data_IF_353479919275
#
_entry.id   IF_353479919275
#
_cell.length_a   1.000
_cell.length_b   1.000
_cell.length_c   1.000
_cell.angle_alpha   90.00
_cell.angle_beta   90.00
_cell.angle_gamma   90.00
#
_symmetry.space_group_name_H-M   'P 1'
#
loop_
_entity.id
_entity.type
_entity.pdbx_description
1 polymer ?
#
# COMPACT_ATOMS: atom_id res chain seq x y z
N UNK A 1 -24.97 7.70 3.47
CA UNK A 1 -24.36 9.02 4.02
C UNK A 1 -23.11 10.03 3.40
N UNK A 2 -22.25 9.22 2.65
CA UNK A 2 -21.26 9.91 1.86
C UNK A 2 -21.76 10.61 0.71
N UNK A 3 -22.99 9.64 -0.15
CA UNK A 3 -23.77 10.98 -0.88
C UNK A 3 -23.93 12.25 -0.54
N UNK A 4 -24.62 11.93 0.59
CA UNK A 4 -25.51 13.31 1.49
C UNK A 4 -24.36 14.22 1.53
N UNK A 5 -23.14 13.97 2.22
CA UNK A 5 -21.73 14.62 2.63
C UNK A 5 -21.19 15.35 0.70
N UNK A 6 -21.18 14.18 0.30
CA UNK A 6 -21.10 15.00 -1.65
C UNK A 6 -22.23 15.77 -2.01
N UNK A 7 -23.02 15.78 -1.71
CA UNK A 7 -24.19 16.75 -2.27
C UNK A 7 -23.91 17.97 -1.73
N UNK A 8 -24.00 17.99 0.07
CA UNK A 8 -23.97 18.87 0.65
C UNK A 8 -22.32 19.79 0.39
N UNK A 9 -21.18 19.25 -0.06
CA UNK A 9 -20.48 19.39 -0.38
C UNK A 9 -20.26 20.93 -1.34
N UNK A 10 -20.77 20.28 -2.76
CA UNK A 10 -21.84 20.54 -3.92
C UNK A 10 -22.22 22.22 -3.82
N UNK A 11 -23.26 21.67 -2.76
CA UNK A 11 -24.15 23.01 -2.68
C UNK A 11 -23.51 24.40 -1.71
N UNK A 12 -22.56 23.74 -1.42
CA UNK A 12 -21.93 24.64 -0.62
C UNK A 12 -20.29 25.34 -1.14
N UNK A 13 -20.29 24.81 -2.34
CA UNK A 13 -19.12 25.39 -3.48
C UNK A 13 -18.15 25.27 -3.12
N UNK A 14 -17.10 23.75 -2.41
CA UNK A 14 -16.38 22.92 -1.96
C UNK A 14 -15.72 22.04 -2.83
N UNK A 15 -15.22 22.33 -3.57
CA UNK A 15 -14.77 21.07 -4.45
C UNK A 15 -14.18 20.34 -4.03
N UNK A 16 -13.08 20.55 -3.35
CA UNK A 16 -11.72 19.88 -2.78
C UNK A 16 -12.59 19.19 -1.50
N UNK A 17 -13.51 19.50 -0.86
CA UNK A 17 -14.30 18.56 0.08
C UNK A 17 -14.87 17.37 -0.89
N UNK A 18 -15.29 18.09 -2.13
CA UNK A 18 -15.94 16.38 -2.76
C UNK A 18 -14.98 15.84 -3.71
N UNK A 19 -13.86 15.64 -4.14
CA UNK A 19 -13.17 15.24 -4.28
C UNK A 19 -12.26 14.21 -3.06
N UNK A 20 -12.25 14.74 -1.46
CA UNK A 20 -12.11 13.76 -0.69
C UNK A 20 -13.22 12.82 -0.52
N UNK A 21 -14.23 13.19 -0.38
CA UNK A 21 -15.82 12.02 -0.23
C UNK A 21 -15.65 11.44 -1.40
N UNK A 22 -15.41 11.60 -2.32
CA UNK A 22 -15.18 10.61 -3.35
C UNK A 22 -14.35 9.89 -3.78
N UNK A 23 -13.02 10.18 -3.18
CA UNK A 23 -11.91 9.06 -2.50
C UNK A 23 -12.36 8.42 -1.74
N UNK A 24 -12.78 8.56 -0.39
CA UNK A 24 -13.01 8.11 0.46
C UNK A 24 -14.34 7.28 0.32
N UNK A 25 -15.63 7.69 -0.59
CA UNK A 25 -16.37 6.38 -1.10
C UNK A 25 -15.59 5.17 -1.96
N UNK A 26 -14.64 5.60 -2.93
CA UNK A 26 -14.27 4.58 -3.50
C UNK A 26 -13.13 3.73 -2.71
N UNK A 27 -12.44 4.52 -1.92
CA UNK A 27 -11.84 3.50 -0.96
C UNK A 27 -12.38 2.53 0.03
N UNK A 28 -13.61 2.81 0.45
CA UNK A 28 -14.43 1.86 1.57
C UNK A 28 -15.01 0.91 0.38
N UNK A 29 -15.65 1.54 -0.55
CA UNK A 29 -16.04 0.21 -1.93
C UNK A 29 -15.26 -0.85 -2.20
N UNK A 30 -13.82 -0.64 -2.27
CA UNK A 30 -12.73 -1.59 -2.17
C UNK A 30 -12.98 -2.28 -0.91
N UNK A 31 -12.62 -1.92 0.01
CA UNK A 31 -12.06 -2.10 0.94
C UNK A 31 -13.01 -3.08 1.55
N UNK A 32 -14.03 -2.74 1.62
CA UNK A 32 -15.26 -3.54 1.73
C UNK A 32 -15.63 -5.06 0.59
N UNK A 33 -15.17 -4.46 -0.55
CA UNK A 33 -15.45 -5.36 -1.72
C UNK A 33 -16.38 -6.69 -1.65
N UNK A 34 -17.47 -6.40 -0.79
CA UNK A 34 -18.76 -7.30 -0.48
C UNK A 34 -18.31 -8.41 -0.29
N UNK A 35 -17.58 -8.65 1.20
CA UNK A 35 -16.25 -9.66 1.37
C UNK A 35 -15.56 -10.55 0.71
N UNK A 36 -15.52 -10.11 -0.47
CA UNK A 36 -13.99 -11.10 -0.98
C UNK A 36 -13.36 -11.02 -0.57
N UNK A 37 -12.33 -11.72 -0.47
CA UNK A 37 -10.75 -11.52 -0.29
C UNK A 37 -9.92 -11.73 -1.07
N UNK A 38 -10.63 -12.16 -2.24
CA UNK A 38 -9.83 -12.42 -3.50
C UNK A 38 -10.30 -10.79 -4.41
N UNK A 39 -9.73 -9.99 -5.17
CA UNK A 39 -9.76 -8.82 -6.04
C UNK A 39 -9.32 -9.24 -7.44
N UNK A 40 -9.07 -8.23 -8.04
CA UNK A 40 -8.73 -7.90 -9.22
C UNK A 40 -7.21 -7.04 -9.10
N UNK A 41 -6.01 -7.11 -9.49
CA UNK A 41 -4.72 -6.50 -9.19
C UNK A 41 -5.37 -4.69 -9.68
N UNK A 42 -6.03 -4.24 -10.52
CA UNK A 42 -6.47 -3.13 -10.47
C UNK A 42 -7.46 -2.53 -9.56
N UNK A 43 -8.09 -3.47 -9.33
CA UNK A 43 -8.63 -2.97 -7.75
C UNK A 43 -7.97 -2.68 -6.43
N UNK A 44 -6.86 -3.49 -6.06
CA UNK A 44 -5.92 -2.62 -5.18
C UNK A 44 -4.99 -1.50 -5.55
N UNK A 45 -4.52 -1.18 -6.67
CA UNK A 45 -4.11 -0.30 -7.23
C UNK A 45 -4.71 0.68 -7.00
N UNK A 46 -6.44 0.80 -7.55
CA UNK A 46 -7.29 2.16 -7.28
C UNK A 46 -7.29 2.24 -5.71
N UNK A 47 -7.59 0.92 -5.00
CA UNK A 47 -7.57 0.92 -3.56
C UNK A 47 -6.44 2.06 -3.01
N UNK A 48 -4.98 1.97 -3.11
CA UNK A 48 -4.16 2.74 -2.95
C UNK A 48 -3.92 3.81 -3.23
N UNK A 49 -4.15 4.38 -5.04
CA UNK A 49 -4.41 5.74 -5.55
C UNK A 49 -5.56 6.23 -4.63
N UNK A 50 -6.93 5.55 -4.16
CA UNK A 50 -8.09 6.54 -3.43
C UNK A 50 -7.30 6.89 -1.87
N UNK A 51 -6.78 6.18 -1.35
CA UNK A 51 -5.80 5.91 -0.37
C UNK A 51 -5.17 7.73 -0.14
N UNK A 52 -4.04 7.41 -1.22
CA UNK A 52 -3.01 8.49 -1.38
C UNK A 52 -3.78 10.02 -1.66
N UNK A 53 -5.11 9.71 -2.63
CA UNK A 53 -5.64 11.23 -3.08
C UNK A 53 -5.86 11.73 -1.61
N UNK A 54 -6.66 10.71 -0.32
CA UNK A 54 -6.99 11.45 0.50
C UNK A 54 -5.81 12.24 1.13
N UNK A 55 -4.65 11.02 1.59
CA UNK A 55 -3.65 11.65 2.10
C UNK A 55 -2.72 12.48 1.51
N UNK A 56 -3.07 12.95 0.21
CA UNK A 56 -2.19 14.57 -0.08
C UNK A 56 -3.12 15.73 0.19
N UNK A 57 -4.23 15.61 0.76
CA UNK A 57 -4.91 16.61 0.73
C UNK A 57 -4.20 17.26 2.91
N UNK A 58 -4.09 16.23 3.58
CA UNK A 58 -3.24 16.11 4.71
C UNK A 58 -2.03 16.56 4.54
N UNK A 59 -0.79 16.26 3.79
CA UNK A 59 0.48 16.23 3.63
C UNK A 59 0.63 17.04 2.53
N UNK A 60 0.10 17.77 2.10
CA UNK A 60 0.19 18.36 0.34
C UNK A 60 1.23 18.31 -0.19
N UNK A 61 1.95 19.01 -0.73
CA UNK A 61 3.36 18.68 -1.56
C UNK A 61 4.30 17.74 -1.06
N UNK A 62 4.01 17.76 0.45
CA UNK A 62 5.19 16.91 1.01
C UNK A 62 5.57 15.12 0.63
N UNK A 63 4.47 14.84 -0.57
CA UNK A 63 5.17 13.53 -1.05
C UNK A 63 4.68 13.93 -2.78
N UNK A 64 5.17 12.69 -3.63
CA UNK A 64 5.00 12.57 -5.12
C UNK A 64 4.74 10.78 -5.05
N UNK A 65 3.72 10.46 -5.69
CA UNK A 65 3.83 8.97 -6.27
C UNK A 65 4.24 8.60 -7.53
N UNK A 66 4.88 7.62 -8.00
CA UNK A 66 5.29 7.49 -9.40
C UNK A 66 4.65 5.95 -9.55
N UNK A 67 3.83 5.41 -10.66
CA UNK A 67 3.16 4.31 -11.15
C UNK A 67 3.83 3.73 -12.35
N UNK A 68 4.77 2.57 -12.27
CA UNK A 68 5.41 1.90 -13.52
C UNK A 68 4.58 0.51 -13.48
N UNK A 69 3.34 0.63 -13.78
CA UNK A 69 2.46 -0.63 -14.41
C UNK A 69 2.24 -0.99 -15.28
N UNK A 70 2.19 -2.53 -15.75
CA UNK A 70 2.10 -3.22 -16.71
C UNK A 70 0.95 -3.38 -16.68
N UNK A 71 0.05 -2.69 -17.82
CA UNK A 71 -1.64 -3.01 -17.78
C UNK A 71 -2.21 -3.99 -18.18
N UNK A 72 -0.95 -5.06 -18.41
CA UNK A 72 -1.47 -6.55 -18.85
C UNK A 72 -1.65 -7.20 -17.64
N UNK A 73 -1.49 -7.22 -16.60
CA UNK A 73 -1.57 -7.58 -15.35
C UNK A 73 -2.72 -7.27 -14.21
N UNK A 74 -3.92 -6.52 -15.00
CA UNK A 74 -4.38 -5.39 -13.89
C UNK A 74 -5.51 -6.51 -13.63
N UNK A 75 -6.14 -7.78 -14.88
CA UNK A 75 -7.08 -8.31 -14.74
C UNK A 75 -6.46 -9.89 -13.88
N UNK A 76 -5.29 -9.67 -13.13
CA UNK A 76 -5.33 -11.03 -12.46
C UNK A 76 -5.62 -10.83 -11.26
N UNK A 77 -6.18 -12.27 -10.74
CA UNK A 77 -6.27 -12.60 -9.25
C UNK A 77 -5.28 -12.04 -8.54
N UNK A 78 -5.80 -11.22 -7.30
CA UNK A 78 -5.10 -10.74 -6.29
C UNK A 78 -5.51 -10.61 -5.12
N UNK A 79 -4.69 -10.98 -3.63
CA UNK A 79 -5.31 -10.95 -2.42
C UNK A 79 -5.35 -9.13 -2.28
N UNK A 80 -6.75 -9.18 -1.55
CA UNK A 80 -6.89 -8.44 -1.39
C UNK A 80 -6.22 -7.21 0.14
N UNK A 81 -5.81 -5.91 0.01
CA UNK A 81 -5.40 -4.88 1.49
C UNK A 81 -3.49 -5.92 1.30
N UNK A 82 -3.02 -5.88 0.19
CA UNK A 82 -1.41 -6.53 0.26
C UNK A 82 -0.96 -4.78 -0.03
N UNK A 83 -0.91 -4.25 -0.98
CA UNK A 83 -0.25 -2.63 -1.13
C UNK A 83 -0.53 -1.61 -0.56
N UNK A 84 -1.53 -2.05 0.37
CA UNK A 84 -2.21 -0.80 1.02
C UNK A 84 -1.17 -0.67 2.55
N UNK A 85 -0.92 -1.59 3.38
CA UNK A 85 -0.22 -1.42 4.36
C UNK A 85 1.18 -1.37 4.19
N UNK A 86 2.15 -1.42 2.85
CA UNK A 86 3.17 -1.64 2.32
C UNK A 86 3.24 0.35 2.29
N UNK A 87 2.30 0.70 1.18
CA UNK A 87 2.45 2.54 0.72
C UNK A 87 2.03 3.51 2.07
N UNK A 88 1.05 2.70 2.96
CA UNK A 88 0.80 3.47 4.48
C UNK A 88 2.87 3.41 5.02
N UNK A 89 3.18 2.48 5.00
CA UNK A 89 4.52 2.66 5.76
C UNK A 89 5.04 3.30 5.27
N UNK A 90 5.31 3.28 3.55
CA UNK A 90 6.26 4.39 3.11
C UNK A 90 5.79 5.52 2.94
N UNK A 91 4.36 6.15 3.50
CA UNK A 91 3.75 7.70 3.59
C UNK A 91 4.36 7.65 4.82
N UNK A 92 4.01 6.64 5.80
CA UNK A 92 3.79 7.24 7.41
C UNK A 92 5.33 7.33 8.14
N UNK A 93 6.10 6.56 7.52
CA UNK A 93 7.19 6.23 8.11
C UNK A 93 8.74 6.95 7.65
N UNK A 94 8.54 6.95 6.14
CA UNK A 94 9.11 7.38 4.77
C UNK A 94 9.68 9.05 5.38
N UNK A 95 8.27 9.64 5.67
CA UNK A 95 8.35 11.40 6.15
C UNK A 95 8.92 11.45 7.78
N UNK A 96 10.14 12.27 7.24
CA UNK A 96 10.79 12.77 8.46
C UNK A 96 9.82 13.85 9.10
N UNK A 97 9.45 13.94 10.54
CA UNK A 97 8.45 14.43 11.21
C UNK A 97 8.84 16.01 11.82
N UNK A 98 10.13 16.09 11.64
CA UNK A 98 11.33 17.14 12.14
C UNK A 98 11.52 17.90 10.92
N UNK A 99 11.53 17.84 9.47
CA UNK A 99 11.60 18.03 8.71
C UNK A 99 10.53 18.25 7.17
N UNK A 100 9.70 19.78 7.37
CA UNK A 100 9.18 20.09 6.92
C UNK A 100 9.41 20.26 5.31
N UNK A 101 10.79 20.09 4.85
CA UNK A 101 11.10 20.52 3.63
C UNK A 101 11.80 19.38 2.37
N UNK A 102 11.27 18.36 3.53
CA UNK A 102 11.73 16.64 3.13
C UNK A 102 10.54 16.57 2.31
N UNK A 103 10.67 16.20 0.76
CA UNK A 103 9.86 15.34 -0.28
C UNK A 103 10.23 13.85 -0.43
N UNK A 104 8.85 13.10 0.18
CA UNK A 104 9.02 11.87 -0.35
C UNK A 104 8.74 11.45 -1.62
N UNK A 105 9.33 11.00 -2.40
CA UNK A 105 9.18 9.90 -3.60
C UNK A 105 8.76 8.71 -2.96
N UNK A 106 7.30 8.35 -3.57
CA UNK A 106 7.20 6.33 -3.07
C UNK A 106 7.11 6.25 -4.72
N UNK A 107 7.07 5.32 -5.24
CA UNK A 107 7.09 4.54 -6.58
C UNK A 107 6.79 2.84 -6.48
N UNK A 108 5.46 2.57 -7.42
CA UNK A 108 5.06 1.65 -7.21
C UNK A 108 5.30 0.59 -8.50
N UNK A 109 5.85 -0.14 -9.12
CA UNK A 109 6.52 -0.83 -10.06
C UNK A 109 5.17 -2.32 -10.16
N UNK A 110 4.96 -2.96 -10.79
CA UNK A 110 4.08 -3.85 -11.21
C UNK A 110 4.53 -4.28 -12.86
N UNK A 111 5.46 -5.76 -12.71
CA UNK A 111 6.09 -6.02 -14.04
C UNK A 111 5.50 -7.50 -13.87
N UNK A 112 5.31 -8.16 -14.96
CA UNK A 112 5.74 -9.46 -15.48
C UNK A 112 7.01 -10.21 -15.21
N UNK A 113 7.20 -11.08 -14.27
CA UNK A 113 8.78 -11.66 -14.13
C UNK A 113 7.73 -13.57 -14.37
N UNK A 114 8.33 -13.73 -15.75
CA UNK A 114 8.14 -14.99 -16.03
C UNK A 114 6.38 -15.39 -16.46
N UNK A 115 6.32 -16.52 -15.14
CA UNK A 115 4.93 -16.74 -14.90
C UNK A 115 4.27 -16.24 -13.47
N UNK A 116 4.75 -14.90 -13.04
CA UNK A 116 4.95 -14.48 -11.96
C UNK A 116 4.05 -12.82 -11.83
N UNK A 117 3.71 -12.06 -11.25
CA UNK A 117 3.69 -11.08 -10.58
C UNK A 117 4.85 -10.34 -9.82
N UNK A 118 5.58 -9.40 -10.44
CA UNK A 118 6.66 -9.14 -9.10
C UNK A 118 6.29 -7.30 -9.20
N UNK A 119 6.32 -6.71 -7.77
CA UNK A 119 5.64 -5.16 -7.41
C UNK A 119 6.68 -4.99 -6.25
N UNK A 120 7.48 -3.73 -6.87
CA UNK A 120 8.26 -2.99 -6.15
C UNK A 120 7.45 -1.85 -5.74
N UNK A 121 7.00 -1.93 -3.98
CA UNK A 121 7.46 -0.62 -3.62
C UNK A 121 8.46 -0.03 -2.80
N UNK A 122 8.93 1.53 -3.36
CA UNK A 122 10.21 1.82 -2.72
C UNK A 122 9.56 3.15 -2.52
N UNK A 123 10.32 3.83 -1.66
CA UNK A 123 10.50 5.13 -1.17
C UNK A 123 12.05 5.66 -0.67
N UNK A 124 12.07 7.01 -0.55
CA UNK A 124 13.42 7.73 -0.54
C UNK A 124 13.11 8.16 0.82
N UNK A 125 12.70 7.69 1.23
CA UNK A 125 12.52 8.18 3.09
C UNK A 125 13.76 8.11 4.26
N UNK A 126 13.89 7.73 5.44
CA UNK A 126 14.35 8.21 6.46
C UNK A 126 14.83 6.73 6.59
N UNK A 127 14.44 5.18 5.99
CA UNK A 127 14.99 3.98 6.23
C UNK A 127 14.57 3.78 7.14
N UNK A 128 14.74 2.06 7.62
CA UNK A 128 15.02 1.55 8.74
C UNK A 128 16.24 0.85 9.41
N UNK A 129 16.58 1.39 10.31
CA UNK A 129 17.78 0.51 11.11
C UNK A 129 17.45 -1.10 11.07
N UNK A 130 18.79 -1.96 11.23
CA UNK A 130 18.46 -3.10 10.76
C UNK A 130 18.22 -3.52 12.11
N UNK A 131 17.88 -3.38 13.46
CA UNK A 131 17.54 -3.40 14.90
C UNK A 131 15.91 -3.89 14.46
N UNK A 132 16.01 -2.85 13.66
CA UNK A 132 14.30 -2.54 13.92
C UNK A 132 13.43 -3.05 12.57
N UNK A 133 14.23 -3.50 11.68
CA UNK A 133 14.14 -4.43 10.22
C UNK A 133 14.18 -5.66 10.78
N UNK A 134 15.23 -6.15 11.60
CA UNK A 134 15.35 -7.54 12.50
C UNK A 134 13.80 -7.97 12.89
N UNK A 135 13.43 -6.72 14.13
CA UNK A 135 12.23 -7.15 14.47
C UNK A 135 10.89 -7.82 13.93
N UNK A 136 10.83 -6.66 12.61
CA UNK A 136 9.71 -6.74 11.62
C UNK A 136 9.71 -8.15 11.26
N UNK A 137 10.77 -8.24 10.79
CA UNK A 137 11.01 -10.24 10.60
C UNK A 137 11.07 -11.41 11.50
N UNK A 138 11.24 -10.86 12.50
CA UNK A 138 11.29 -11.99 13.84
C UNK A 138 9.94 -11.80 14.00
N UNK A 139 8.99 -10.99 14.32
CA UNK A 139 7.58 -11.05 15.10
C UNK A 139 6.75 -11.63 13.66
N UNK A 140 6.80 -11.47 12.69
CA UNK A 140 6.43 -12.23 11.30
C UNK A 140 6.53 -13.64 11.41
N UNK A 141 7.75 -14.21 12.31
CA UNK A 141 7.63 -15.63 12.64
C UNK A 141 7.25 -16.08 14.00
N UNK A 142 7.14 -15.40 15.26
CA UNK A 142 6.35 -15.68 16.06
C UNK A 142 5.24 -14.80 16.79
N UNK A 143 4.01 -15.36 16.67
CA UNK A 143 2.75 -15.01 17.05
C UNK A 143 3.08 -14.78 18.50
N UNK A 144 3.37 -13.61 18.95
CA UNK A 144 2.72 -13.23 20.36
C UNK A 144 2.84 -11.45 20.56
N UNK A 145 2.35 -10.55 21.16
CA UNK A 145 1.99 -9.55 21.89
C UNK A 145 2.83 -8.66 21.61
N UNK A 146 2.26 -7.00 21.40
CA UNK A 146 2.51 -5.73 21.56
C UNK A 146 3.43 -5.05 20.84
N UNK A 147 3.33 -5.02 19.74
CA UNK A 147 4.05 -4.16 18.80
C UNK A 147 3.08 -3.26 18.20
N UNK A 148 3.45 -2.07 18.27
CA UNK A 148 2.68 -1.00 17.47
C UNK A 148 3.23 -0.93 16.05
N UNK A 149 2.59 -1.96 14.99
CA UNK A 149 3.30 -1.16 13.78
C UNK A 149 3.53 -3.19 12.64
N UNK A 150 3.81 -3.63 13.24
CA UNK A 150 4.36 -5.42 12.73
C UNK A 150 3.09 -5.72 12.23
N UNK A 151 2.09 -5.48 12.63
CA UNK A 151 0.43 -6.43 12.45
C UNK A 151 0.14 -6.40 10.57
N UNK A 152 0.46 -5.32 10.20
CA UNK A 152 0.53 -4.95 8.77
C UNK A 152 0.97 -6.03 7.73
N UNK A 153 2.68 -5.68 8.04
CA UNK A 153 3.30 -6.35 6.99
C UNK A 153 3.25 -8.10 7.56
N UNK A 154 2.99 -8.55 8.80
CA UNK A 154 2.90 -10.05 9.46
C UNK A 154 1.37 -10.11 8.68
N UNK A 155 0.27 -9.52 8.22
CA UNK A 155 -0.99 -10.18 7.67
C UNK A 155 -0.73 -10.38 6.55
N UNK A 156 0.05 -9.24 5.59
CA UNK A 156 0.59 -9.21 4.55
C UNK A 156 1.61 -10.52 4.18
N UNK A 157 2.28 -10.88 4.72
CA UNK A 157 2.85 -11.69 4.38
C UNK A 157 2.20 -13.54 4.05
N UNK A 158 1.09 -13.31 5.56
CA UNK A 158 0.07 -14.63 5.46
C UNK A 158 -0.73 -14.85 4.17
N UNK A 159 -1.30 -13.60 3.87
CA UNK A 159 -2.30 -13.31 2.58
C UNK A 159 -1.65 -13.81 1.34
N UNK A 160 -0.25 -13.19 1.36
CA UNK A 160 0.68 -14.01 0.13
C UNK A 160 0.88 -15.36 0.15
N UNK A 161 1.45 -15.87 1.36
CA UNK A 161 1.43 -17.07 1.72
C UNK A 161 0.05 -18.46 0.93
N UNK A 162 -1.09 -17.86 1.55
CA UNK A 162 -2.14 -18.62 1.24
C UNK A 162 -2.79 -18.56 -0.23
N UNK A 163 -2.53 -17.29 -0.12
CA UNK A 163 -2.95 -16.94 -1.79
C UNK A 163 -2.26 -18.02 -2.79
N UNK A 164 -0.61 -18.37 -2.92
CA UNK A 164 0.04 -19.09 -3.25
C UNK A 164 0.23 -20.48 -3.04
N UNK A 165 -0.62 -20.66 -2.06
CA UNK A 165 -1.09 -22.38 -1.38
C UNK A 165 0.59 -22.70 -0.47
N UNK A 166 1.21 -22.08 -0.22
CA UNK A 166 1.93 -22.09 0.74
C UNK A 166 3.58 -22.43 -0.27
N UNK A 167 3.22 -22.13 -1.69
CA UNK A 167 4.43 -22.86 -2.38
C UNK A 167 5.94 -21.88 -2.08
N UNK A 168 7.18 -22.36 -2.12
CA UNK A 168 8.28 -22.34 -2.03
C UNK A 168 8.31 -20.68 -3.41
N UNK A 169 9.67 -19.30 -2.59
CA UNK A 169 9.44 -18.74 -3.74
C UNK A 169 8.89 -17.26 -3.60
N UNK A 170 7.22 -16.93 -3.44
CA UNK A 170 6.48 -16.37 -3.34
C UNK A 170 6.72 -15.65 -1.61
N UNK A 171 6.52 -14.35 -1.41
CA UNK A 171 6.78 -13.91 -0.48
C UNK A 171 6.42 -11.99 -0.42
N UNK A 172 7.07 -11.33 1.00
CA UNK A 172 7.51 -10.19 0.69
C UNK A 172 8.91 -10.26 1.24
N UNK A 173 9.35 -9.37 0.40
CA UNK A 173 11.12 -8.95 1.00
C UNK A 173 11.31 -7.57 1.11
N UNK A 174 11.94 -7.17 2.57
CA UNK A 174 12.01 -5.72 2.51
C UNK A 174 13.58 -5.57 2.73
N UNK A 175 13.94 -4.47 2.00
CA UNK A 175 15.75 -3.99 2.02
C UNK A 175 15.86 -2.21 2.54
N UNK A 176 16.31 -2.40 3.60
CA UNK A 176 15.93 -0.66 4.06
C UNK A 176 17.31 -0.56 4.53
N UNK A 177 17.72 1.56 4.02
CA UNK A 177 19.04 1.43 4.87
C UNK A 177 18.59 3.29 4.84
N UNK A 178 19.28 3.08 6.42
CA UNK A 178 18.51 4.68 7.14
C UNK A 178 19.00 5.46 6.30
N UNK A 179 18.30 6.62 5.81
CA UNK A 179 18.72 7.61 4.99
C UNK A 179 18.51 7.77 3.71
N UNK A 180 18.22 6.23 2.97
CA UNK A 180 18.30 6.47 1.63
C UNK A 180 16.92 5.06 1.30
N UNK A 181 15.91 4.98 2.70
CA UNK A 181 14.64 4.76 2.33
C UNK A 181 14.47 3.36 2.40
N UNK A 182 13.37 2.75 1.78
CA UNK A 182 13.22 1.62 1.68
C UNK A 182 12.57 0.66 0.66
N UNK A 183 12.98 -0.56 0.50
CA UNK A 183 12.22 -1.34 -0.58
C UNK A 183 11.44 -2.50 -0.57
N UNK A 184 9.86 -2.33 -0.82
CA UNK A 184 9.67 -3.21 -0.20
C UNK A 184 9.14 -4.25 -1.77
N UNK A 185 9.56 -5.32 -2.15
CA UNK A 185 9.19 -6.19 -3.20
C UNK A 185 8.66 -7.42 -2.67
N UNK A 186 7.73 -8.16 -3.56
CA UNK A 186 7.16 -8.66 -3.69
C UNK A 186 6.46 -9.30 -4.63
N UNK A 187 6.77 -10.76 -4.29
CA UNK A 187 6.38 -12.13 -5.84
C UNK A 187 5.24 -12.62 -5.40
N UNK A 188 4.31 -12.66 -6.60
CA UNK A 188 2.81 -13.42 -6.54
C UNK A 188 2.90 -14.23 -7.25
N UNK A 189 2.49 -15.42 -7.37
CA UNK A 189 1.29 -16.37 -8.70
C UNK A 189 0.69 -15.22 -9.46
N UNK A 190 1.02 -15.87 -11.01
CA UNK A 190 -0.06 -15.15 -11.68
C UNK A 190 -1.49 -16.54 -11.58
N UNK A 191 -2.87 -15.76 -11.38
CA UNK A 191 -3.85 -16.12 -11.33
C UNK A 191 -4.83 -15.96 -11.92
N UNK A 192 -5.66 -16.74 -12.72
CA UNK A 192 -6.26 -15.88 -14.44
C UNK A 192 -8.19 -16.07 -13.01
#
# INVERSE_FOLDING_TARGET
>A
TLDTLNWMALDYGVPEINEVISALAGYFRISLSKGRDIIHLREELDLIKAYLKIQKKRYEDRFTVIYDVDDTLLDYAFPKLILQPIVENALLHGLNKDDDEQKLTISVRVKREEEDISILVSDNGIGIDKETLGKIFTDTLHTNKYLQGGYGIYNVCNRIKYFCKEEEGYGLFINSVVGQGTEVSIKIKMIE
#
